data_IF_467530846873
#
_entry.id   IF_467530846873
#
_cell.length_a   1.000
_cell.length_b   1.000
_cell.length_c   1.000
_cell.angle_alpha   90.00
_cell.angle_beta   90.00
_cell.angle_gamma   90.00
#
_symmetry.space_group_name_H-M   'P 1'
#
loop_
_entity.id
_entity.type
_entity.pdbx_description
1 polymer ?
#
# COMPACT_ATOMS: atom_id res chain seq x y z
N UNK A 1 -9.87 -18.96 32.00
CA UNK A 1 -10.92 -18.79 30.55
C UNK A 1 -10.13 -18.02 29.72
N UNK A 2 -10.68 -18.56 28.44
CA UNK A 2 -9.70 -17.80 27.28
C UNK A 2 -10.92 -16.76 26.47
N UNK A 3 -11.52 -15.85 26.81
CA UNK A 3 -12.58 -14.82 25.95
C UNK A 3 -12.28 -13.76 24.92
N UNK A 4 -10.89 -12.79 24.84
CA UNK A 4 -10.98 -12.35 23.86
C UNK A 4 -9.43 -12.68 23.44
N UNK A 5 -9.50 -12.92 21.86
CA UNK A 5 -8.17 -13.51 21.60
C UNK A 5 -8.02 -12.37 20.23
N UNK A 6 -6.73 -12.24 19.73
CA UNK A 6 -6.50 -12.01 18.56
C UNK A 6 -5.58 -13.30 17.75
N UNK A 7 -5.75 -12.93 16.41
CA UNK A 7 -5.42 -14.76 15.28
C UNK A 7 -4.57 -13.58 14.27
N UNK A 8 -3.21 -13.90 13.66
CA UNK A 8 -2.83 -13.42 12.62
C UNK A 8 -1.74 -14.44 12.14
N UNK A 9 -1.08 -14.43 10.90
CA UNK A 9 -0.47 -15.05 10.34
C UNK A 9 1.30 -14.76 10.89
N UNK A 10 2.09 -15.53 11.56
CA UNK A 10 3.30 -15.45 11.58
C UNK A 10 4.12 -16.38 10.33
N UNK A 11 5.68 -16.05 9.68
CA UNK A 11 6.29 -16.76 9.00
C UNK A 11 7.34 -17.49 9.97
N UNK A 12 7.28 -19.41 9.63
CA UNK A 12 8.39 -19.70 10.56
C UNK A 12 9.73 -19.68 9.48
N UNK A 13 9.46 -19.63 8.01
CA UNK A 13 10.55 -19.11 6.92
C UNK A 13 9.86 -17.73 6.41
N UNK A 14 10.59 -16.74 6.25
CA UNK A 14 10.44 -15.41 5.27
C UNK A 14 9.99 -15.63 4.14
N UNK A 15 8.56 -15.72 3.94
CA UNK A 15 8.26 -16.00 2.80
C UNK A 15 7.58 -17.52 1.87
N UNK A 16 7.98 -18.15 2.83
CA UNK A 16 7.83 -19.85 2.59
C UNK A 16 6.88 -20.07 3.12
N UNK A 17 6.79 -20.75 4.52
CA UNK A 17 5.92 -20.98 5.51
C UNK A 17 5.22 -20.54 6.52
N UNK A 18 4.11 -20.68 6.52
CA UNK A 18 3.48 -19.93 7.36
C UNK A 18 2.52 -20.36 8.70
N UNK A 19 2.98 -19.94 9.97
CA UNK A 19 1.47 -20.65 10.88
C UNK A 19 0.77 -19.47 11.47
N UNK A 20 -0.28 -19.81 12.21
CA UNK A 20 -1.27 -18.94 13.02
C UNK A 20 -0.43 -18.84 14.51
N UNK A 21 -0.52 -17.57 14.86
CA UNK A 21 -0.50 -17.26 16.42
C UNK A 21 -1.68 -16.69 17.09
N UNK A 22 -2.26 -17.53 17.93
CA UNK A 22 -2.80 -16.74 19.06
C UNK A 22 -2.53 -16.13 20.20
N UNK A 23 -3.03 -14.88 20.61
CA UNK A 23 -2.89 -14.49 21.64
C UNK A 23 -3.87 -14.30 22.50
N UNK A 24 -4.04 -14.18 23.84
CA UNK A 24 -4.98 -13.77 24.92
C UNK A 24 -4.44 -12.33 24.88
N UNK A 25 -5.55 -11.59 24.37
CA UNK A 25 -5.99 -9.69 24.10
C UNK A 25 -5.53 -9.29 25.49
N UNK A 26 -6.45 -9.56 26.71
CA UNK A 26 -6.39 -9.67 27.65
C UNK A 26 -5.09 -9.59 28.84
N UNK A 27 -4.56 -10.78 28.74
CA UNK A 27 -3.48 -11.06 29.59
C UNK A 27 -2.25 -10.62 28.45
N UNK A 28 -2.41 -10.19 27.05
CA UNK A 28 -1.30 -9.66 26.34
C UNK A 28 -0.16 -10.60 25.81
N UNK A 29 -0.65 -12.47 25.88
CA UNK A 29 0.60 -13.23 25.60
C UNK A 29 -0.11 -14.34 24.99
N UNK A 30 1.11 -14.99 24.02
CA UNK A 30 0.20 -16.21 22.66
C UNK A 30 0.19 -17.10 23.97
N UNK A 31 -1.35 -17.58 23.49
CA UNK A 31 -1.59 -18.80 23.67
C UNK A 31 -1.51 -20.14 22.83
N UNK A 32 -1.33 -20.00 21.47
CA UNK A 32 -0.96 -21.20 20.82
C UNK A 32 -0.42 -20.68 19.59
N UNK A 33 0.32 -21.35 19.13
CA UNK A 33 0.99 -21.75 17.84
C UNK A 33 0.21 -22.67 16.94
N UNK A 34 -0.06 -22.09 15.59
CA UNK A 34 -1.16 -23.71 14.87
C UNK A 34 0.38 -23.94 13.52
N UNK A 35 0.48 -24.55 13.19
CA UNK A 35 1.45 -25.72 12.56
C UNK A 35 1.71 -24.75 10.81
N UNK A 36 -0.05 -24.15 10.90
CA UNK A 36 -0.20 -23.62 9.44
C UNK A 36 -1.29 -22.13 9.24
N UNK A 37 -1.76 -21.89 8.57
CA UNK A 37 -2.66 -20.72 8.40
C UNK A 37 -3.84 -21.15 7.91
N UNK A 38 -4.00 -22.51 7.69
CA UNK A 38 -5.48 -23.39 6.96
C UNK A 38 -6.81 -23.24 7.50
N UNK A 39 -7.53 -22.96 6.74
CA UNK A 39 -9.01 -22.56 7.71
C UNK A 39 -9.44 -23.69 8.32
N UNK A 40 -9.22 -24.88 7.88
CA UNK A 40 -9.68 -26.28 9.17
C UNK A 40 -8.53 -26.01 10.12
N UNK A 41 -7.59 -25.98 10.07
CA UNK A 41 -6.49 -25.87 11.35
C UNK A 41 -7.06 -24.58 12.53
N UNK A 42 -7.12 -23.35 11.91
CA UNK A 42 -7.81 -22.54 12.81
C UNK A 42 -9.33 -22.71 13.69
N UNK A 43 -10.17 -23.50 12.31
CA UNK A 43 -11.31 -23.78 12.62
C UNK A 43 -11.62 -24.90 13.74
N UNK A 44 -10.46 -25.69 13.53
CA UNK A 44 -10.96 -26.89 14.69
C UNK A 44 -10.11 -26.64 16.17
N UNK A 45 -9.08 -25.56 16.16
CA UNK A 45 -8.85 -24.70 17.82
C UNK A 45 -9.85 -23.97 17.55
N UNK A 46 -10.60 -22.85 17.55
CA UNK A 46 -11.61 -22.30 17.73
C UNK A 46 -12.46 -23.07 18.33
N UNK A 47 -12.87 -24.43 17.84
CA UNK A 47 -14.08 -25.24 18.15
C UNK A 47 -13.86 -25.93 19.51
N UNK A 48 -12.65 -25.59 20.05
CA UNK A 48 -12.45 -26.56 21.04
C UNK A 48 -12.56 -25.49 22.52
N UNK A 49 -12.56 -24.01 21.70
CA UNK A 49 -12.80 -22.87 22.99
C UNK A 49 -13.83 -21.88 22.62
N UNK A 50 -14.86 -22.75 22.77
CA UNK A 50 -16.27 -21.81 23.03
C UNK A 50 -17.07 -20.55 23.88
N UNK A 51 -15.54 -20.55 24.57
CA UNK A 51 -15.67 -19.43 25.54
C UNK A 51 -15.22 -17.90 25.08
N UNK A 52 -14.71 -17.81 23.86
CA UNK A 52 -14.15 -17.03 22.97
C UNK A 52 -15.46 -15.83 22.60
N UNK A 53 -15.41 -15.11 23.42
CA UNK A 53 -16.51 -14.08 22.61
C UNK A 53 -16.58 -12.88 21.45
N UNK A 54 -14.92 -12.91 21.58
CA UNK A 54 -14.16 -11.61 20.74
C UNK A 54 -12.85 -12.01 19.74
N UNK A 55 -12.76 -12.07 18.33
CA UNK A 55 -11.99 -12.15 17.94
C UNK A 55 -11.15 -10.89 16.73
N UNK A 56 -9.82 -10.04 17.49
CA UNK A 56 -9.48 -9.17 16.68
C UNK A 56 -8.54 -10.14 15.64
N UNK A 57 -8.71 -9.65 14.55
CA UNK A 57 -7.94 -10.71 13.05
C UNK A 57 -7.79 -9.85 11.91
N UNK A 58 -6.43 -9.72 11.06
CA UNK A 58 -6.58 -9.23 10.08
C UNK A 58 -7.91 -9.87 9.19
N UNK A 59 -8.07 -8.98 7.91
CA UNK A 59 -8.77 -9.17 6.90
C UNK A 59 -8.58 -10.13 5.81
N UNK A 60 -7.25 -10.68 5.52
CA UNK A 60 -6.70 -11.54 5.13
C UNK A 60 -6.81 -12.94 5.32
N UNK A 61 -6.50 -14.36 4.30
CA UNK A 61 -5.71 -15.87 5.51
C UNK A 61 -7.64 -16.56 5.36
N UNK A 62 -8.59 -16.04 5.10
CA UNK A 62 -9.58 -16.92 5.30
C UNK A 62 -10.10 -17.25 7.00
N UNK A 63 -9.38 -16.54 7.90
CA UNK A 63 -9.56 -16.27 9.64
C UNK A 63 -11.25 -15.89 9.65
N UNK A 64 -11.39 -15.12 9.09
CA UNK A 64 -13.17 -14.66 9.21
C UNK A 64 -14.44 -15.90 8.60
N UNK A 65 -13.89 -16.53 7.95
CA UNK A 65 -14.78 -17.95 7.71
C UNK A 65 -14.24 -18.92 8.69
N UNK A 66 -13.25 -19.04 9.62
CA UNK A 66 -12.91 -20.05 10.65
C UNK A 66 -13.67 -19.48 11.75
N UNK A 67 -13.74 -18.45 11.80
CA UNK A 67 -14.17 -17.81 12.89
C UNK A 67 -15.81 -18.16 13.01
N UNK A 68 -16.17 -17.41 11.86
CA UNK A 68 -17.81 -17.67 11.54
C UNK A 68 -18.38 -19.10 11.73
N UNK A 69 -17.58 -20.28 11.21
CA UNK A 69 -18.09 -21.65 11.15
C UNK A 69 -17.96 -22.40 12.76
N UNK A 70 -16.88 -21.91 13.39
CA UNK A 70 -16.63 -22.31 14.57
C UNK A 70 -17.19 -21.20 15.91
N UNK A 71 -17.23 -20.31 15.63
CA UNK A 71 -17.87 -19.38 16.86
C UNK A 71 -18.81 -18.25 15.99
N UNK A 72 -20.16 -19.02 15.86
CA UNK A 72 -21.41 -18.02 15.25
C UNK A 72 -21.03 -16.68 16.08
N UNK A 73 -21.18 -17.00 17.29
CA UNK A 73 -22.05 -15.78 18.28
C UNK A 73 -20.59 -14.96 18.65
N UNK A 74 -19.21 -15.47 18.26
CA UNK A 74 -18.01 -14.29 18.67
C UNK A 74 -18.16 -13.37 17.79
N UNK A 75 -17.83 -12.05 18.43
CA UNK A 75 -17.84 -10.69 17.78
C UNK A 75 -16.34 -10.24 17.18
N UNK A 76 -16.47 -10.14 15.73
CA UNK A 76 -15.02 -10.14 14.75
C UNK A 76 -14.62 -9.02 15.08
N UNK A 77 -13.79 -8.33 15.07
CA UNK A 77 -12.93 -7.17 15.01
C UNK A 77 -11.83 -7.08 13.77
N UNK A 78 -11.58 -6.26 13.15
CA UNK A 78 -11.01 -5.79 11.80
C UNK A 78 -9.67 -5.38 12.06
N UNK A 79 -8.55 -5.40 12.06
CA UNK A 79 -7.32 -4.98 12.70
C UNK A 79 -7.61 -3.73 11.71
N UNK A 80 -7.21 -2.47 12.72
CA UNK A 80 -7.13 -1.30 12.75
C UNK A 80 -6.03 -0.58 11.35
N UNK A 81 -4.78 -1.35 11.66
CA UNK A 81 -4.07 -1.10 10.77
C UNK A 81 -4.13 -1.15 9.45
N UNK A 82 -4.27 -2.66 9.16
CA UNK A 82 -4.99 -3.27 8.27
C UNK A 82 -5.82 -2.51 7.46
N UNK A 83 -6.62 -1.55 7.93
CA UNK A 83 -8.02 -1.10 7.95
C UNK A 83 -7.12 1.00 6.81
N UNK A 84 -6.12 1.48 8.17
CA UNK A 84 -5.94 2.72 7.43
C UNK A 84 -4.58 2.19 6.40
N UNK A 85 -4.27 1.21 6.39
CA UNK A 85 -3.16 0.76 5.15
C UNK A 85 -3.91 0.47 3.45
N UNK A 86 -4.99 0.39 3.78
CA UNK A 86 -6.01 -0.35 2.45
C UNK A 86 -6.57 1.13 2.22
N UNK A 87 -6.83 2.18 3.10
CA UNK A 87 -7.50 3.00 3.03
C UNK A 87 -6.61 3.98 1.85
N UNK A 88 -5.18 4.08 2.51
CA UNK A 88 -4.07 4.87 1.69
C UNK A 88 -3.52 4.02 0.60
N UNK A 89 -3.66 2.83 0.63
CA UNK A 89 -3.48 2.38 -0.31
C UNK A 89 -4.62 2.62 -1.74
N UNK A 90 -5.53 2.41 -1.15
CA UNK A 90 -6.82 2.61 -2.32
C UNK A 90 -6.95 4.10 -2.60
N UNK A 91 -6.35 4.87 -1.65
CA UNK A 91 -6.00 6.75 -2.43
C UNK A 91 -4.99 6.56 -3.35
N UNK A 92 -4.08 5.86 -3.51
CA UNK A 92 -2.61 5.66 -4.24
C UNK A 92 -3.29 4.57 -5.67
N UNK A 93 -4.20 4.20 -5.16
CA UNK A 93 -4.47 3.40 -6.33
C UNK A 93 -5.56 4.32 -7.48
N UNK A 94 -6.16 5.02 -6.59
CA UNK A 94 -7.24 6.31 -7.54
C UNK A 94 -6.16 7.33 -8.13
N UNK A 95 -5.32 7.80 -7.42
CA UNK A 95 -4.29 8.68 -8.24
C UNK A 95 -3.66 7.61 -9.63
N UNK A 96 -2.88 6.77 -9.37
CA UNK A 96 -2.79 6.14 -10.26
C UNK A 96 -3.07 6.03 -11.37
N UNK A 97 -5.09 5.84 -10.88
CA UNK A 97 -5.76 5.57 -12.13
C UNK A 97 -6.00 7.24 -12.99
N UNK A 98 -6.12 8.03 -12.63
CA UNK A 98 -6.36 9.40 -12.65
C UNK A 98 -5.04 10.23 -13.33
N UNK A 99 -3.68 9.48 -13.68
CA UNK A 99 -2.34 9.79 -13.79
C UNK A 99 -2.50 10.19 -15.25
N UNK A 100 -3.37 9.59 -16.34
CA UNK A 100 -3.84 10.27 -17.61
C UNK A 100 -4.04 12.15 -17.61
N UNK A 101 -5.17 12.00 -16.97
CA UNK A 101 -6.01 13.33 -16.84
C UNK A 101 -5.33 14.29 -15.95
N UNK A 102 -4.47 13.88 -14.61
CA UNK A 102 -3.27 14.32 -13.85
C UNK A 102 -2.45 15.28 -15.14
N UNK A 103 -2.01 14.44 -15.78
CA UNK A 103 -0.38 14.91 -16.93
C UNK A 103 -1.08 15.87 -17.68
N UNK A 104 -2.79 15.94 -18.31
CA UNK A 104 -3.38 16.67 -19.31
C UNK A 104 -3.18 17.89 -18.56
N UNK A 105 -3.64 17.93 -17.03
CA UNK A 105 -4.01 19.20 -16.17
C UNK A 105 -2.78 20.03 -16.05
N UNK A 106 -2.08 19.61 -16.02
CA UNK A 106 -0.36 19.80 -15.93
C UNK A 106 0.27 20.09 -16.75
N UNK A 107 -0.42 19.98 -18.04
CA UNK A 107 0.08 20.64 -19.63
C UNK A 107 1.63 19.80 -20.00
N UNK A 108 1.79 18.26 -19.15
CA UNK A 108 2.95 17.59 -19.52
C UNK A 108 2.30 16.38 -20.57
N UNK A 109 1.88 16.63 -21.46
CA UNK A 109 0.76 15.46 -22.07
C UNK A 109 2.06 14.69 -23.46
N UNK A 110 3.17 15.47 -23.58
CA UNK A 110 4.26 15.12 -24.30
C UNK A 110 5.15 14.86 -23.45
N UNK A 111 6.10 13.66 -23.16
CA UNK A 111 7.22 12.94 -22.39
C UNK A 111 8.07 13.42 -24.02
N UNK A 112 9.11 14.40 -24.16
CA UNK A 112 9.72 14.37 -25.30
C UNK A 112 10.86 13.49 -25.01
N UNK A 113 11.17 12.20 -25.92
CA UNK A 113 11.56 11.48 -25.57
C UNK A 113 13.38 12.23 -25.61
N UNK A 114 13.51 12.90 -26.61
CA UNK A 114 14.89 13.89 -26.14
C UNK A 114 15.06 14.63 -25.06
N UNK A 115 14.25 14.83 -23.94
CA UNK A 115 14.65 14.92 -22.95
C UNK A 115 15.10 14.21 -21.72
N UNK A 116 14.57 12.34 -21.97
CA UNK A 116 14.49 11.40 -21.02
C UNK A 116 16.26 11.17 -20.85
N UNK A 117 16.75 10.66 -20.34
CA UNK A 117 17.71 10.31 -19.58
C UNK A 117 17.20 8.67 -19.69
N UNK A 118 18.91 7.66 -20.64
CA UNK A 118 18.67 6.27 -20.96
C UNK A 118 17.94 5.43 -19.63
N UNK A 119 18.32 5.32 -19.09
CA UNK A 119 17.23 4.84 -18.04
C UNK A 119 16.25 5.26 -17.90
N UNK A 120 15.06 6.41 -18.74
CA UNK A 120 13.92 7.23 -18.73
C UNK A 120 13.71 6.57 -20.17
N UNK A 121 14.19 6.76 -21.05
CA UNK A 121 13.89 6.21 -22.48
C UNK A 121 13.76 4.69 -22.14
N UNK A 122 14.17 3.64 -21.52
CA UNK A 122 14.03 2.62 -21.35
C UNK A 122 12.41 2.22 -20.62
N UNK A 123 12.34 2.87 -19.68
CA UNK A 123 10.86 2.76 -19.18
C UNK A 123 9.83 3.14 -19.65
N UNK A 124 10.05 4.69 -20.40
CA UNK A 124 9.09 4.59 -21.51
C UNK A 124 8.86 3.64 -22.49
N UNK A 125 10.01 3.47 -23.26
CA UNK A 125 9.69 1.94 -24.55
C UNK A 125 8.88 0.90 -23.64
N UNK A 126 9.20 1.01 -22.03
CA UNK A 126 8.40 -0.15 -21.66
C UNK A 126 7.46 0.14 -21.26
N UNK A 127 6.90 1.56 -21.20
CA UNK A 127 5.91 1.97 -20.69
C UNK A 127 4.67 1.96 -22.14
N UNK A 128 5.31 2.15 -23.39
CA UNK A 128 4.45 2.22 -24.93
C UNK A 128 4.26 1.14 -24.57
N UNK A 129 4.75 -0.23 -24.92
CA UNK A 129 4.95 -1.64 -25.22
C UNK A 129 3.74 -2.10 -24.35
N UNK A 130 3.52 -1.30 -22.67
CA UNK A 130 2.66 -1.73 -21.88
C UNK A 130 1.07 -1.46 -22.42
N UNK A 131 1.21 0.11 -22.67
CA UNK A 131 -0.15 0.96 -23.17
C UNK A 131 -0.75 0.24 -24.52
N UNK A 132 0.15 -0.15 -25.43
CA UNK A 132 -0.24 -1.46 -26.35
C UNK A 132 -1.18 -2.18 -26.06
N UNK A 133 -0.53 -3.29 -25.02
CA UNK A 133 -1.35 -4.46 -24.27
C UNK A 133 -2.30 -4.02 -23.81
N UNK A 134 -2.09 -2.87 -22.40
CA UNK A 134 -3.24 -2.63 -22.44
C UNK A 134 -4.33 -1.90 -23.05
N UNK A 135 -4.35 -1.42 -24.20
CA UNK A 135 -5.57 -1.31 -25.23
C UNK A 135 -6.31 -2.19 -25.70
N UNK A 136 -5.44 -2.34 -26.50
CA UNK A 136 -5.77 -4.27 -26.83
C UNK A 136 -6.59 -4.95 -25.60
N UNK A 137 -6.04 -5.31 -24.60
CA UNK A 137 -6.65 -6.08 -23.23
C UNK A 137 -8.24 -5.18 -23.42
N UNK A 138 -8.15 -3.87 -23.49
CA UNK A 138 -9.05 -3.23 -23.07
C UNK A 138 -10.26 -2.96 -24.56
N UNK A 139 -10.07 -2.82 -25.29
CA UNK A 139 -10.19 -2.73 -26.52
C UNK A 139 -11.51 -4.58 -26.70
N UNK A 140 -10.62 -5.57 -26.05
CA UNK A 140 -11.15 -6.56 -26.40
C UNK A 140 -12.54 -7.17 -25.35
N UNK A 141 -12.40 -6.39 -24.10
CA UNK A 141 -13.47 -6.48 -22.91
C UNK A 141 -14.51 -5.39 -23.27
N UNK A 142 -14.54 -4.39 -24.26
CA UNK A 142 -15.37 -3.80 -24.50
C UNK A 142 -16.58 -4.52 -25.60
N UNK A 143 -15.41 -5.32 -26.27
CA UNK A 143 -16.10 -6.00 -27.08
C UNK A 143 -16.98 -7.36 -26.34
N UNK A 144 -17.52 -7.32 -25.05
CA UNK A 144 -17.99 -8.39 -24.11
C UNK A 144 -17.09 -9.21 -23.91
N UNK A 145 -16.07 -9.84 -24.34
CA UNK A 145 -15.27 -10.76 -24.45
C UNK A 145 -15.03 -11.24 -22.72
N UNK A 146 -14.89 -12.33 -22.42
CA UNK A 146 -14.67 -13.39 -21.19
C UNK A 146 -13.09 -13.22 -21.07
N UNK A 147 -12.75 -12.79 -19.45
CA UNK A 147 -11.60 -12.61 -19.48
C UNK A 147 -10.94 -13.83 -19.57
N UNK A 148 -11.60 -15.03 -19.89
CA UNK A 148 -10.80 -16.62 -20.49
C UNK A 148 -10.10 -16.77 -21.69
N UNK A 149 -11.23 -16.17 -22.33
CA UNK A 149 -11.23 -15.78 -23.82
C UNK A 149 -10.11 -14.55 -24.05
N UNK A 150 -9.79 -13.53 -23.21
CA UNK A 150 -8.91 -12.52 -23.88
C UNK A 150 -7.67 -13.02 -23.40
N UNK A 151 -7.57 -14.46 -22.16
CA UNK A 151 -5.99 -14.59 -21.89
C UNK A 151 -5.83 -15.37 -23.16
N UNK A 152 -6.53 -16.58 -23.99
CA UNK A 152 -6.31 -17.24 -24.94
C UNK A 152 -5.78 -16.34 -25.71
N UNK A 153 -6.27 -15.79 -26.52
CA UNK A 153 -6.34 -14.71 -27.71
C UNK A 153 -4.92 -14.17 -27.51
N UNK A 154 -4.73 -13.04 -26.40
CA UNK A 154 -3.79 -12.63 -26.25
C UNK A 154 -2.12 -12.98 -25.65
N UNK A 155 -2.46 -14.20 -25.10
CA UNK A 155 -1.64 -15.41 -24.43
C UNK A 155 -1.22 -14.64 -23.29
N UNK A 156 -1.75 -13.59 -22.79
CA UNK A 156 -1.26 -12.62 -21.38
C UNK A 156 -1.72 -13.30 -20.26
N UNK A 157 -1.01 -13.63 -19.16
CA UNK A 157 -1.62 -14.28 -17.62
C UNK A 157 -2.76 -13.72 -17.17
N UNK A 158 -3.25 -14.37 -16.64
CA UNK A 158 -4.99 -14.00 -16.01
C UNK A 158 -4.73 -13.00 -14.93
N UNK A 159 -4.07 -12.86 -14.19
CA UNK A 159 -3.95 -11.55 -13.65
C UNK A 159 -3.50 -10.22 -14.08
N UNK A 160 -2.58 -10.36 -15.18
CA UNK A 160 -2.56 -9.23 -16.28
C UNK A 160 -3.36 -8.32 -16.71
N UNK A 161 -4.45 -9.81 -17.23
CA UNK A 161 -5.69 -8.98 -17.77
C UNK A 161 -7.15 -8.38 -16.91
N UNK A 162 -6.96 -9.07 -15.65
CA UNK A 162 -7.33 -8.49 -14.56
C UNK A 162 -6.67 -7.13 -14.06
N UNK A 163 -5.46 -6.78 -14.32
CA UNK A 163 -4.75 -5.55 -13.11
C UNK A 163 -4.97 -4.36 -14.55
N UNK A 164 -4.97 -5.15 -15.60
CA UNK A 164 -5.28 -4.07 -16.78
C UNK A 164 -6.62 -3.47 -16.71
N UNK A 165 -7.73 -4.33 -16.50
CA UNK A 165 -9.16 -4.19 -16.63
C UNK A 165 -9.30 -3.23 -15.26
N UNK A 166 -8.98 -3.60 -13.76
CA UNK A 166 -9.11 -2.57 -13.03
C UNK A 166 -8.30 -1.38 -13.23
N UNK A 167 -7.46 -0.59 -14.54
CA UNK A 167 -6.95 0.57 -14.40
C UNK A 167 -5.69 0.19 -13.98
N UNK A 168 -4.88 -0.79 -13.70
CA UNK A 168 -3.36 -0.94 -13.39
C UNK A 168 -2.60 -0.96 -13.99
N UNK A 169 -1.57 -0.70 -13.98
CA UNK A 169 -0.36 -0.52 -14.97
C UNK A 169 -0.12 0.48 -15.61
N UNK A 170 -0.52 1.80 -15.27
CA UNK A 170 -0.91 3.31 -16.23
C UNK A 170 0.46 3.93 -15.71
N UNK A 171 1.46 3.28 -15.30
CA UNK A 171 2.71 4.21 -14.74
C UNK A 171 3.42 4.17 -16.00
N UNK A 172 4.03 5.61 -15.95
CA UNK A 172 5.18 5.66 -17.12
C UNK A 172 6.80 5.42 -16.80
N UNK A 173 6.88 5.69 -15.42
CA UNK A 173 8.03 5.63 -14.63
C UNK A 173 8.31 5.13 -12.95
N UNK A 174 8.77 3.84 -13.26
CA UNK A 174 8.46 3.24 -11.54
C UNK A 174 9.38 3.24 -10.61
N UNK A 175 9.09 4.40 -9.16
CA UNK A 175 9.60 5.44 -8.47
C UNK A 175 10.05 3.93 -7.88
N UNK A 176 11.65 3.98 -7.59
CA UNK A 176 11.75 3.11 -6.49
C UNK A 176 12.30 3.76 -5.27
N UNK A 177 12.33 3.57 -4.12
CA UNK A 177 12.86 4.57 -2.91
C UNK A 177 14.66 4.09 -3.77
N UNK A 178 15.03 5.49 -3.87
CA UNK A 178 16.42 6.12 -3.94
C UNK A 178 17.51 5.89 -2.47
N UNK A 179 18.77 5.85 -2.41
CA UNK A 179 19.60 6.05 -1.50
C UNK A 179 19.13 7.29 -1.76
N UNK A 180 19.39 8.12 -2.44
CA UNK A 180 19.32 9.99 -2.11
C UNK A 180 17.83 10.48 -1.92
N UNK A 181 17.20 9.77 -1.35
CA UNK A 181 15.33 10.14 -1.00
C UNK A 181 15.92 11.31 0.37
N UNK A 182 16.55 10.76 1.05
CA UNK A 182 16.89 11.61 2.58
C UNK A 182 18.00 12.68 2.18
N UNK A 183 19.07 12.64 1.37
CA UNK A 183 19.63 13.58 0.62
C UNK A 183 19.06 14.46 -0.35
N UNK A 184 18.00 14.30 -0.93
CA UNK A 184 17.11 14.97 -1.86
C UNK A 184 17.24 16.92 -1.47
N UNK A 185 16.69 17.24 -0.29
CA UNK A 185 17.15 18.52 0.55
C UNK A 185 18.34 19.18 0.18
N UNK A 186 19.15 18.44 0.87
CA UNK A 186 20.85 19.01 0.30
C UNK A 186 20.95 19.18 -1.20
N UNK A 187 20.79 18.56 -1.77
CA UNK A 187 21.26 18.27 -2.91
C UNK A 187 20.38 19.45 -3.92
N UNK A 188 19.21 19.27 -3.48
CA UNK A 188 18.79 20.20 -4.43
C UNK A 188 18.87 22.24 -3.92
N UNK A 189 19.28 22.63 -2.36
CA UNK A 189 19.65 23.08 -1.82
C UNK A 189 21.31 23.68 -2.50
N UNK A 190 22.07 22.76 -2.48
CA UNK A 190 23.13 23.03 -3.13
C UNK A 190 23.01 22.91 -5.02
N UNK A 191 22.18 22.64 -5.53
CA UNK A 191 21.93 23.12 -6.76
C UNK A 191 21.17 23.77 -7.07
N UNK A 192 20.44 24.69 -6.56
CA UNK A 192 19.69 26.26 -6.24
C UNK A 192 20.74 27.73 -5.95
N UNK A 193 21.89 26.82 -5.25
CA UNK A 193 22.94 27.96 -4.53
C UNK A 193 24.07 27.77 -6.50
N UNK A 194 23.84 26.87 -6.97
CA UNK A 194 24.52 27.22 -8.59
C UNK A 194 25.65 25.60 -8.78
N UNK A 195 25.78 24.91 -7.96
CA UNK A 195 26.36 23.52 -7.68
C UNK A 195 25.92 22.95 -9.40
N UNK A 196 26.78 22.52 -10.21
CA UNK A 196 26.42 22.00 -11.51
C UNK A 196 27.31 20.64 -11.75
N UNK A 197 28.84 20.53 -10.65
CA UNK A 197 29.29 19.70 -10.96
C UNK A 197 28.51 18.19 -9.70
N UNK A 198 28.02 17.37 -10.86
CA UNK A 198 27.98 15.69 -10.23
C UNK A 198 28.64 14.93 -9.26
N UNK A 199 29.72 14.90 -10.32
CA UNK A 199 31.04 14.08 -9.08
C UNK A 199 31.52 14.88 -7.60
N UNK A 200 31.38 16.29 -7.65
CA UNK A 200 32.07 17.10 -6.96
C UNK A 200 30.98 17.04 -5.80
N UNK A 201 29.45 16.97 -6.30
CA UNK A 201 28.17 16.98 -5.39
C UNK A 201 28.46 15.90 -4.50
N UNK A 202 28.50 14.53 -5.40
CA UNK A 202 29.20 13.09 -4.88
C UNK A 202 30.38 13.12 -3.77
N UNK A 203 31.06 13.66 -3.95
CA UNK A 203 32.18 13.58 -3.47
C UNK A 203 31.89 14.33 -1.83
N UNK A 204 31.43 15.34 -1.98
CA UNK A 204 30.50 16.19 -0.73
C UNK A 204 29.40 15.22 -0.04
N UNK A 205 29.10 14.62 -1.02
CA UNK A 205 28.20 13.48 -0.14
C UNK A 205 28.69 12.49 0.66
N UNK A 206 29.51 11.86 0.09
CA UNK A 206 30.73 10.77 0.59
C UNK A 206 30.95 11.33 1.47
N UNK A 207 31.85 12.33 1.69
CA UNK A 207 32.06 12.46 3.12
C UNK A 207 31.37 13.01 4.15
N UNK A 208 29.74 13.59 4.00
CA UNK A 208 28.80 13.38 4.77
C UNK A 208 28.05 11.83 5.42
N UNK A 209 28.83 10.91 4.42
CA UNK A 209 28.02 9.95 4.88
C UNK A 209 27.21 8.76 3.92
N UNK A 210 27.17 9.44 2.91
CA UNK A 210 26.27 9.05 1.60
C UNK A 210 26.67 7.25 1.33
N UNK A 211 26.19 6.61 1.18
CA UNK A 211 26.59 5.53 0.93
C UNK A 211 26.52 4.37 -0.87
N UNK A 212 26.11 6.04 -1.15
CA UNK A 212 25.40 5.47 -2.77
C UNK A 212 27.10 6.03 -3.62
N UNK A 213 26.57 5.43 -4.88
CA UNK A 213 27.37 5.45 -6.35
C UNK A 213 27.86 7.04 -6.79
N UNK A 214 28.53 7.42 -7.26
CA UNK A 214 28.87 8.58 -8.22
C UNK A 214 27.47 8.07 -9.06
N UNK A 215 27.32 7.49 -10.08
CA UNK A 215 26.40 7.38 -11.51
C UNK A 215 25.34 7.75 -10.88
N UNK A 216 24.36 7.52 -9.42
CA UNK A 216 23.04 7.97 -9.06
C UNK A 216 23.39 9.12 -9.06
N UNK A 217 23.82 9.88 -8.69
CA UNK A 217 24.06 11.06 -8.90
C UNK A 217 24.32 12.42 -9.57
N UNK A 218 25.08 11.44 -10.74
CA UNK A 218 25.59 12.05 -11.91
C UNK A 218 24.35 12.22 -12.80
N UNK A 219 22.99 10.88 -12.52
CA UNK A 219 22.25 10.56 -13.55
C UNK A 219 21.24 11.59 -12.59
N UNK A 220 21.30 12.04 -11.33
CA UNK A 220 20.23 13.28 -10.65
C UNK A 220 20.82 14.10 -11.50
N UNK A 221 21.51 14.86 -11.80
CA UNK A 221 22.76 15.90 -12.16
C UNK A 221 22.20 16.47 -12.94
N UNK A 222 22.28 15.22 -14.06
CA UNK A 222 21.61 14.94 -15.72
C UNK A 222 20.43 15.35 -15.35
N UNK A 223 19.56 14.46 -15.16
CA UNK A 223 17.78 14.74 -14.92
C UNK A 223 17.69 16.38 -14.46
N UNK A 224 18.17 17.03 -13.45
CA UNK A 224 17.57 18.74 -13.12
C UNK A 224 18.20 19.14 -14.23
N UNK A 225 19.68 19.18 -14.80
CA UNK A 225 19.87 19.85 -16.45
C UNK A 225 18.56 19.95 -17.53
N UNK A 226 18.46 18.44 -17.56
CA UNK A 226 17.23 18.48 -18.59
C UNK A 226 15.84 19.02 -17.76
N UNK A 227 15.67 18.92 -16.53
CA UNK A 227 14.91 19.52 -16.45
C UNK A 227 14.44 21.00 -16.67
N UNK A 228 15.82 21.74 -16.35
CA UNK A 228 15.97 22.49 -16.07
C UNK A 228 15.81 23.35 -17.62
N UNK A 229 16.63 23.23 -18.73
CA UNK A 229 16.30 22.94 -19.91
C UNK A 229 14.87 22.96 -20.90
N UNK A 230 14.44 21.89 -19.92
CA UNK A 230 12.75 21.55 -20.49
C UNK A 230 11.70 22.80 -19.54
N UNK A 231 12.19 23.76 -18.67
CA UNK A 231 11.26 24.62 -18.15
C UNK A 231 11.97 26.17 -18.66
N UNK A 232 12.64 26.09 -19.53
CA UNK A 232 12.75 27.07 -20.78
C UNK A 232 11.82 27.04 -22.07
N UNK A 233 11.31 25.74 -21.91
CA UNK A 233 10.17 25.57 -22.85
C UNK A 233 8.82 24.94 -22.71
N UNK A 234 8.58 25.37 -21.12
CA UNK A 234 7.40 25.18 -20.66
C UNK A 234 6.85 24.07 -19.93
N UNK A 235 7.34 22.93 -20.18
CA UNK A 235 7.27 21.44 -19.44
C UNK A 235 7.75 21.23 -18.24
N UNK A 236 7.00 21.42 -17.42
CA UNK A 236 7.22 20.81 -15.86
C UNK A 236 7.07 19.36 -15.87
N UNK A 237 7.62 18.66 -15.57
CA UNK A 237 7.23 17.25 -15.80
C UNK A 237 6.46 16.95 -14.81
N UNK A 238 5.14 15.70 -14.85
CA UNK A 238 4.34 15.66 -14.06
C UNK A 238 4.72 14.78 -12.73
N UNK A 239 4.77 14.35 -11.51
CA UNK A 239 5.40 13.66 -10.66
C UNK A 239 5.11 12.34 -10.96
N UNK A 240 5.59 11.33 -9.66
CA UNK A 240 5.35 9.54 -9.95
C UNK A 240 3.70 9.99 -8.86
N UNK A 241 2.78 9.40 -9.29
CA UNK A 241 1.57 8.71 -8.35
C UNK A 241 1.65 9.13 -6.87
N UNK A 242 2.68 8.11 -6.67
CA UNK A 242 2.97 7.76 -5.05
C UNK A 242 3.51 9.48 -4.90
N UNK A 243 4.02 10.27 -4.92
CA UNK A 243 4.52 11.82 -5.06
C UNK A 243 3.12 12.80 -4.83
N UNK A 244 2.72 12.39 -5.87
CA UNK A 244 1.20 13.23 -6.25
C UNK A 244 0.06 12.62 -4.88
N UNK A 245 0.00 11.38 -4.55
CA UNK A 245 -0.78 10.71 -3.51
C UNK A 245 -0.55 11.54 -2.67
N UNK A 246 1.12 11.49 -1.79
CA UNK A 246 1.40 12.18 -0.65
C UNK A 246 1.11 13.83 -1.11
N UNK A 247 1.29 14.28 -2.09
CA UNK A 247 0.85 15.83 -2.23
C UNK A 247 -0.41 16.18 -1.17
N UNK A 248 -0.81 15.43 -2.14
CA UNK A 248 -2.88 15.77 -1.93
C UNK A 248 -3.40 15.44 -0.59
N UNK A 249 -2.28 14.31 0.21
CA UNK A 249 -2.48 14.20 1.65
C UNK A 249 -2.02 14.78 2.91
N UNK A 250 -0.50 15.50 2.14
CA UNK A 250 -0.25 16.03 3.15
C UNK A 250 -0.44 17.46 3.61
N UNK A 251 -0.58 18.40 4.74
CA UNK A 251 -1.42 19.11 5.12
C UNK A 251 -0.56 20.52 4.33
N UNK A 252 -1.41 21.49 3.83
CA UNK A 252 -1.30 22.48 3.18
C UNK A 252 0.29 23.09 3.36
N UNK A 253 0.20 23.66 4.54
CA UNK A 253 0.99 24.68 5.14
C UNK A 253 2.17 23.99 4.76
N UNK A 254 3.23 22.64 4.79
CA UNK A 254 4.11 21.78 4.78
C UNK A 254 4.69 21.92 2.97
N UNK A 255 3.81 22.43 2.07
CA UNK A 255 4.02 22.23 0.75
C UNK A 255 5.09 23.55 0.30
N UNK A 256 5.80 23.18 -0.47
CA UNK A 256 6.41 24.24 -1.41
C UNK A 256 5.61 24.70 -2.43
N UNK A 257 5.55 25.94 -2.97
CA UNK A 257 5.26 27.02 -3.46
C UNK A 257 4.93 26.57 -5.04
N UNK A 258 5.84 25.63 -5.71
CA UNK A 258 5.34 24.61 -6.49
C UNK A 258 4.74 23.59 -6.51
N UNK A 259 4.57 23.10 -5.49
CA UNK A 259 3.85 21.99 -5.12
C UNK A 259 2.77 22.32 -4.74
N UNK A 260 2.22 23.33 -4.50
CA UNK A 260 0.48 24.11 -3.77
C UNK A 260 0.25 24.42 -4.76
N UNK A 261 0.83 25.02 -6.04
CA UNK A 261 0.79 25.45 -7.36
C UNK A 261 -0.05 24.11 -8.40
N UNK A 262 0.97 23.18 -8.33
CA UNK A 262 0.52 21.58 -8.70
C UNK A 262 -0.69 21.14 -8.38
N UNK A 263 -0.74 20.92 -6.84
CA UNK A 263 -2.20 20.31 -5.93
C UNK A 263 -3.05 21.11 -6.50
N UNK A 264 -3.13 22.75 -6.81
CA UNK A 264 -4.15 23.37 -7.06
C UNK A 264 -4.80 22.88 -7.95
N UNK A 265 -3.70 22.87 -9.09
CA UNK A 265 -3.98 22.30 -10.74
C UNK A 265 -4.93 21.02 -10.81
N UNK A 266 -4.27 20.24 -9.99
CA UNK A 266 -4.86 19.07 -10.14
C UNK A 266 -6.21 18.74 -9.69
N UNK A 267 -6.59 19.63 -7.94
CA UNK A 267 -7.84 20.00 -8.04
C UNK A 267 -9.28 20.28 -8.20
N UNK A 268 -8.67 21.17 -8.96
CA UNK A 268 -9.18 22.28 -10.13
C UNK A 268 -9.96 21.10 -11.72
N UNK A 269 -8.69 20.70 -12.06
CA UNK A 269 -8.91 19.66 -13.13
C UNK A 269 -9.16 18.12 -13.09
N UNK A 270 -9.02 17.86 -11.89
CA UNK A 270 -9.68 16.04 -11.82
C UNK A 270 -10.32 16.50 -9.90
N UNK A 271 -11.59 16.67 -10.07
CA UNK A 271 -12.52 16.87 -9.10
C UNK A 271 -12.76 15.46 -8.37
N UNK A 272 -12.65 14.68 -8.91
CA UNK A 272 -13.23 13.38 -8.65
C UNK A 272 -11.74 12.61 -7.52
N UNK A 273 -10.35 12.76 -7.71
CA UNK A 273 -9.55 12.84 -6.72
C UNK A 273 -9.72 13.41 -5.57
N UNK A 274 -10.23 15.04 -5.35
CA UNK A 274 -10.75 15.36 -4.58
C UNK A 274 -11.97 14.81 -3.37
N UNK A 275 -13.07 14.22 -4.69
CA UNK A 275 -13.60 13.33 -3.69
C UNK A 275 -13.05 12.10 -3.01
N UNK A 276 -12.18 11.36 -3.84
CA UNK A 276 -11.87 10.44 -2.99
C UNK A 276 -10.67 10.56 -2.10
N UNK A 277 -10.15 12.08 -2.03
CA UNK A 277 -9.06 12.39 -0.75
C UNK A 277 -10.25 12.52 -0.04
N UNK A 278 -11.19 13.23 0.14
CA UNK A 278 -11.95 13.45 1.26
C UNK A 278 -12.69 12.14 1.63
N UNK A 279 -13.42 11.35 0.94
CA UNK A 279 -13.71 10.20 1.33
C UNK A 279 -13.18 9.24 2.09
N UNK A 280 -12.08 9.06 1.83
CA UNK A 280 -10.49 8.87 2.38
C UNK A 280 -10.58 9.56 3.87
N UNK A 281 -10.10 10.53 3.77
CA UNK A 281 -9.94 11.29 4.98
C UNK A 281 -10.81 11.13 5.90
N UNK A 282 -12.50 10.90 5.52
CA UNK A 282 -13.43 10.71 6.46
C UNK A 282 -13.89 10.12 7.19
N UNK A 283 -13.50 8.71 6.17
CA UNK A 283 -13.27 7.08 6.63
C UNK A 283 -12.06 6.61 7.98
N UNK A 284 -10.47 7.59 7.59
CA UNK A 284 -9.68 7.45 8.66
C UNK A 284 -10.17 8.20 10.06
N UNK A 285 -10.86 9.60 9.93
CA UNK A 285 -11.70 10.41 10.80
C UNK A 285 -12.41 9.41 11.98
N UNK A 286 -13.75 8.91 11.00
CA UNK A 286 -14.49 7.98 11.48
C UNK A 286 -13.49 6.68 12.42
N UNK A 287 -12.62 5.96 12.37
CA UNK A 287 -11.71 5.42 13.20
C UNK A 287 -11.15 5.97 13.84
N UNK A 288 -10.91 7.39 13.87
CA UNK A 288 -9.79 7.70 15.08
C UNK A 288 -10.94 8.35 15.92
N UNK A 289 -11.64 8.95 15.34
CA UNK A 289 -12.65 9.77 16.50
C UNK A 289 -13.76 8.54 17.28
N UNK A 290 -13.74 7.27 16.57
CA UNK A 290 -14.72 5.96 17.18
C UNK A 290 -15.90 6.26 16.52
N UNK A 291 -16.43 6.93 15.41
CA UNK A 291 -17.61 7.42 15.10
C UNK A 291 -18.32 6.42 14.42
N UNK A 292 -19.30 5.61 14.70
CA UNK A 292 -19.51 4.77 13.57
C UNK A 292 -21.23 5.04 13.07
N UNK A 293 -21.64 6.38 13.03
CA UNK A 293 -23.12 7.00 12.48
C UNK A 293 -22.90 7.02 10.98
N UNK A 294 -21.86 7.65 11.00
CA UNK A 294 -21.20 7.85 9.32
C UNK A 294 -21.76 6.91 8.65
N UNK A 295 -20.98 5.16 8.83
CA UNK A 295 -19.98 4.44 7.87
C UNK A 295 -20.97 4.25 6.78
N UNK A 296 -22.76 4.01 7.12
CA UNK A 296 -23.22 3.70 6.25
C UNK A 296 -23.49 4.77 4.97
N UNK A 297 -23.38 5.61 5.64
CA UNK A 297 -23.53 7.07 4.60
C UNK A 297 -22.12 7.17 3.81
N UNK A 298 -21.38 6.59 4.31
CA UNK A 298 -19.70 6.67 3.95
C UNK A 298 -19.58 5.83 2.65
N UNK A 299 -20.17 5.06 3.22
CA UNK A 299 -20.22 3.62 2.26
C UNK A 299 -20.81 4.02 0.99
N UNK A 300 -22.27 4.58 0.86
CA UNK A 300 -22.56 4.61 0.09
C UNK A 300 -21.88 6.11 -1.09
N UNK A 301 -21.46 6.97 -0.54
CA UNK A 301 -20.81 7.50 -1.02
C UNK A 301 -19.31 7.02 -1.96
N UNK A 302 -18.42 6.29 -0.85
CA UNK A 302 -17.25 5.71 -1.39
C UNK A 302 -17.56 4.81 -2.45
N UNK A 303 -18.71 3.80 -2.53
CA UNK A 303 -19.17 3.51 -3.42
C UNK A 303 -18.87 3.91 -4.66
N UNK A 304 -19.68 5.51 -5.16
CA UNK A 304 -19.37 5.94 -6.39
C UNK A 304 -18.22 6.64 -6.55
N UNK A 305 -17.44 7.23 -5.90
CA UNK A 305 -16.10 7.41 -5.71
C UNK A 305 -15.31 6.48 -6.66
N UNK A 306 -13.77 7.17 -6.82
CA UNK A 306 -12.75 6.23 -7.41
C UNK A 306 -11.99 4.90 -5.95
N UNK A 307 -12.30 4.84 -4.84
CA UNK A 307 -12.14 4.46 -3.91
C UNK A 307 -13.29 2.84 -3.78
N UNK A 308 -14.28 3.22 -4.61
CA UNK A 308 -15.51 2.15 -5.04
C UNK A 308 -14.80 0.67 -4.85
N UNK A 309 -13.65 0.08 -4.82
CA UNK A 309 -12.77 -1.24 -4.58
C UNK A 309 -12.72 -1.37 -2.83
N UNK A 310 -12.20 -0.08 -2.57
CA UNK A 310 -12.28 -0.52 -1.21
C UNK A 310 -13.48 -0.36 -0.58
N UNK A 311 -14.59 0.52 -0.54
CA UNK A 311 -15.58 0.45 -0.27
C UNK A 311 -16.49 -1.04 -0.26
N UNK A 312 -16.50 -1.46 -1.18
CA UNK A 312 -17.18 -2.82 -1.55
C UNK A 312 -16.01 -3.70 -0.64
N UNK A 313 -14.96 -4.16 -0.16
CA UNK A 313 -14.15 -4.15 0.41
C UNK A 313 -14.70 -4.10 1.80
N UNK A 314 -14.98 -3.29 2.48
CA UNK A 314 -15.70 -2.36 3.56
C UNK A 314 -17.05 -3.19 4.18
N UNK A 315 -18.00 -2.85 2.95
CA UNK A 315 -18.78 -3.44 2.66
C UNK A 315 -18.84 -5.33 3.12
N UNK A 316 -18.35 -5.88 2.60
CA UNK A 316 -17.80 -7.78 2.73
C UNK A 316 -17.74 -7.80 4.46
N UNK A 317 -17.05 -7.21 4.85
CA UNK A 317 -16.48 -7.43 6.51
C UNK A 317 -17.43 -6.19 7.46
N UNK A 318 -18.57 -5.84 7.04
CA UNK A 318 -18.95 -4.33 7.75
C UNK A 318 -19.21 -4.57 9.34
N UNK A 319 -19.33 -5.60 9.99
CA UNK A 319 -19.67 -5.96 10.89
C UNK A 319 -18.03 -5.99 11.41
N UNK A 320 -16.99 -6.65 11.28
CA UNK A 320 -15.55 -6.86 12.06
C UNK A 320 -15.03 -4.99 11.68
N UNK A 321 -15.55 -4.35 10.57
CA UNK A 321 -15.38 -2.98 10.91
C UNK A 321 -15.84 -1.70 11.63
N UNK A 322 -17.25 -2.46 11.66
CA UNK A 322 -18.09 -1.19 12.70
C UNK A 322 -17.16 -1.93 14.51
N UNK A 323 -17.24 -2.58 14.66
CA UNK A 323 -16.82 -3.44 15.64
C UNK A 323 -15.10 -2.57 15.93
N UNK A 324 -14.49 -2.63 14.75
CA UNK A 324 -13.06 -2.45 14.65
C UNK A 324 -13.21 -0.56 15.23
N UNK A 325 -13.77 -0.07 14.91
CA UNK A 325 -14.46 1.51 15.19
C UNK A 325 -15.00 1.37 16.78
N UNK A 326 -15.76 0.62 17.50
CA UNK A 326 -16.37 0.91 18.67
C UNK A 326 -15.41 0.07 19.65
N UNK A 327 -14.93 -0.72 19.20
CA UNK A 327 -14.45 -2.36 20.42
C UNK A 327 -12.95 -0.78 21.10
N UNK A 328 -12.57 -1.66 22.13
CA UNK A 328 -11.08 -1.37 22.44
C UNK A 328 -10.02 -2.30 21.92
N UNK A 329 -10.33 -3.27 21.84
CA UNK A 329 -9.90 -4.41 21.02
C UNK A 329 -8.81 -4.31 19.47
N UNK A 330 -8.07 -4.82 19.61
CA UNK A 330 -7.30 -4.41 17.98
C UNK A 330 -6.32 -5.26 18.34
N UNK A 331 -6.04 -6.26 16.80
CA UNK A 331 -4.47 -6.83 16.52
C UNK A 331 -3.11 -6.45 16.83
N UNK A 332 -3.26 -5.57 17.60
CA UNK A 332 -1.78 -4.59 17.75
C UNK A 332 -1.24 -5.50 18.79
N UNK A 333 -1.62 -6.17 19.54
CA UNK A 333 -1.17 -6.73 20.82
C UNK A 333 -0.46 -8.00 20.44
N UNK A 334 -1.55 -8.76 19.05
CA UNK A 334 -0.59 -9.86 18.67
C UNK A 334 0.59 -9.50 17.20
N UNK A 335 0.21 -7.99 16.74
CA UNK A 335 1.58 -8.03 15.81
C UNK A 335 2.77 -7.59 16.99
N UNK A 336 2.67 -7.05 18.09
CA UNK A 336 3.66 -7.11 19.12
C UNK A 336 4.24 -8.24 19.53
N UNK A 337 3.39 -9.34 19.68
CA UNK A 337 3.70 -10.85 19.79
C UNK A 337 4.47 -11.22 18.48
N UNK A 338 3.86 -11.01 17.52
CA UNK A 338 4.81 -11.65 16.22
C UNK A 338 5.96 -11.09 15.77
N UNK A 339 6.32 -9.67 16.61
CA UNK A 339 7.39 -9.28 16.74
C UNK A 339 8.51 -9.49 17.85
N UNK A 340 8.00 -10.31 18.97
CA UNK A 340 8.44 -10.73 19.80
C UNK A 340 9.13 -12.05 19.53
N UNK A 341 7.80 -13.16 18.61
CA UNK A 341 8.40 -14.14 17.83
C UNK A 341 9.50 -14.06 16.93
N UNK A 342 9.65 -13.14 16.24
CA UNK A 342 10.85 -12.53 15.20
C UNK A 342 12.30 -12.53 15.86
N UNK A 343 12.10 -12.02 16.99
CA UNK A 343 12.90 -11.57 18.06
C UNK A 343 13.94 -12.73 18.59
N UNK A 344 13.26 -13.56 19.01
CA UNK A 344 13.11 -14.58 19.74
C UNK A 344 13.70 -15.90 18.55
N UNK A 345 13.37 -16.18 17.31
CA UNK A 345 13.97 -16.52 16.23
C UNK A 345 15.34 -16.19 16.25
N UNK A 346 15.70 -14.51 15.89
CA UNK A 346 17.07 -14.31 15.80
C UNK A 346 17.94 -14.41 16.95
N UNK A 347 17.25 -14.46 17.90
CA UNK A 347 18.29 -14.83 19.14
C UNK A 347 18.98 -16.45 19.24
N UNK A 348 17.49 -17.36 18.48
CA UNK A 348 17.56 -18.76 18.16
C UNK A 348 18.67 -18.79 16.62
N UNK A 349 19.55 -17.99 16.40
CA UNK A 349 20.12 -18.21 14.93
C UNK A 349 19.14 -19.12 14.41
N UNK A 350 18.00 -18.41 13.81
CA UNK A 350 16.96 -18.92 12.58
C UNK A 350 16.02 -20.08 13.41
N UNK A 351 16.42 -20.97 13.47
CA UNK A 351 15.74 -22.24 14.50
C UNK A 351 14.31 -21.49 14.89
N UNK A 352 13.52 -22.56 14.22
CA UNK A 352 12.10 -21.95 14.49
C UNK A 352 11.00 -22.71 13.67
N UNK A 353 11.67 -24.59 14.75
CA UNK A 353 10.23 -25.65 14.80
C UNK A 353 9.52 -25.07 15.78
N UNK A 354 8.04 -25.59 15.87
CA UNK A 354 6.98 -25.27 16.36
C UNK A 354 6.51 -25.56 17.66
N UNK A 355 7.25 -26.56 17.98
CA UNK A 355 7.67 -27.13 19.51
C UNK A 355 8.36 -26.44 20.43
N UNK A 356 9.57 -26.05 19.31
CA UNK A 356 10.69 -25.02 19.91
C UNK A 356 9.89 -23.54 20.34
N UNK A 357 9.61 -23.33 19.31
CA UNK A 357 8.83 -21.53 19.58
C UNK A 357 7.60 -21.55 20.89
N UNK A 358 6.97 -22.99 20.85
CA UNK A 358 5.41 -23.11 21.43
C UNK A 358 6.32 -23.09 23.03
N UNK A 359 7.71 -23.75 23.43
CA UNK A 359 8.10 -23.95 24.43
C UNK A 359 8.91 -22.50 25.13
N UNK A 360 9.31 -21.62 24.04
CA UNK A 360 9.86 -20.28 24.30
C UNK A 360 8.76 -19.57 24.46
N UNK A 361 7.74 -19.22 24.01
CA UNK A 361 7.17 -17.98 23.93
C UNK A 361 5.59 -18.31 24.82
N UNK A 362 5.31 -19.69 24.99
CA UNK A 362 4.14 -20.17 25.91
C UNK A 362 4.49 -20.24 27.06
N UNK A 363 5.82 -21.24 27.08
CA UNK A 363 5.90 -21.46 28.13
C UNK A 363 5.98 -23.56 28.60
N UNK A 364 6.27 -24.17 28.65
CA UNK A 364 5.83 -25.55 29.40
C UNK A 364 4.62 -25.27 30.14
N UNK A 365 3.63 -26.19 29.88
CA UNK A 365 2.54 -26.07 30.66
C UNK A 365 2.52 -26.37 32.11
#
# INVERSE_FOLDING_TARGET
>A
MLSIIGIDDFAFRRGQTYGTIVCDLERRRPVALLPDRALNTSRAWLAEHPSISIVARDRGGGYGEAIAGALPNAAQVADRWHLMENSSRSFLDAVGKSMRQIRQAVGSNIVDPKLLTYAERLQYEGYLRRQETNEAIRELSKKGTSIRQIVRQTGHSRKLVRDVLRGQRLDVFRTRPSSLDVWLPWLNARWDEGARNALALWREMQAQGFPGQSGVVSQWAQRRRLAEKANQSGLARTPSARVIAKLLTTARDDLAKSEAILVAAIEVNVPELVVARTTIGDFQSMIRSRTVAKLEEWLQAAKLSLVNSFANGVEKDMAAVRNAIISPWSNGQTEGQITRLKLVKRQMYGRGKLDLLQARLIGAA
#
